data_IF_503682373953
#
_entry.id   IF_503682373953
#
_cell.length_a   1.000
_cell.length_b   1.000
_cell.length_c   1.000
_cell.angle_alpha   90.00
_cell.angle_beta   90.00
_cell.angle_gamma   90.00
#
_symmetry.space_group_name_H-M   'P 1'
#
loop_
_entity.id
_entity.type
_entity.pdbx_description
1 polymer ?
#
# COMPACT_ATOMS: atom_id res chain seq x y z
N UNK A 1 14.04 37.48 -3.16
CA UNK A 1 12.82 37.19 -3.32
C UNK A 1 12.03 36.55 -1.85
N UNK A 2 11.00 36.82 -1.46
CA UNK A 2 10.40 36.35 0.15
C UNK A 2 10.07 34.59 -0.39
N UNK A 3 10.36 33.98 0.81
CA UNK A 3 9.84 32.46 0.58
C UNK A 3 8.31 32.69 1.29
N UNK A 4 7.46 32.02 0.40
CA UNK A 4 5.70 31.59 0.84
C UNK A 4 5.88 30.29 1.17
N UNK A 5 5.43 29.63 2.36
CA UNK A 5 5.11 28.16 2.27
C UNK A 5 4.12 27.12 2.15
N UNK A 6 2.98 28.28 1.67
CA UNK A 6 1.53 28.10 1.33
C UNK A 6 0.73 27.05 2.14
N UNK A 7 1.81 26.38 3.03
CA UNK A 7 1.05 25.54 4.08
C UNK A 7 -0.28 24.39 3.71
N UNK A 8 -0.28 24.09 2.53
CA UNK A 8 -1.22 23.12 1.90
C UNK A 8 -1.16 21.76 2.63
N UNK A 9 -2.81 21.30 2.51
CA UNK A 9 -2.94 20.57 3.23
C UNK A 9 -3.14 18.52 2.71
N UNK A 10 -2.55 18.00 3.03
CA UNK A 10 -2.71 16.55 2.32
C UNK A 10 -3.09 15.42 3.63
N UNK A 11 -2.71 14.21 2.89
CA UNK A 11 -2.57 13.02 4.18
C UNK A 11 -1.64 11.81 3.62
N UNK A 12 -1.34 10.75 4.61
CA UNK A 12 -0.07 9.94 4.66
C UNK A 12 -0.61 8.38 3.41
N UNK A 13 -1.98 8.62 3.36
CA UNK A 13 -2.34 7.29 2.19
C UNK A 13 -3.37 6.17 2.58
N UNK A 14 -3.46 5.70 3.54
CA UNK A 14 -4.43 4.46 4.23
C UNK A 14 -6.14 5.02 4.97
N UNK A 15 -6.72 4.72 4.21
CA UNK A 15 -8.44 5.04 4.66
C UNK A 15 -9.18 4.02 4.92
N UNK A 16 -10.06 3.99 5.60
CA UNK A 16 -10.88 2.82 6.34
C UNK A 16 -11.54 2.38 5.34
N UNK A 17 -11.86 3.07 4.08
CA UNK A 17 -13.09 2.48 2.80
C UNK A 17 -12.94 1.32 2.28
N UNK A 18 -14.33 0.70 2.30
CA UNK A 18 -13.79 -0.56 1.12
C UNK A 18 -14.07 -0.18 -0.26
N UNK A 19 -14.61 0.47 -0.56
CA UNK A 19 -15.14 1.45 -1.83
C UNK A 19 -13.86 2.18 -2.08
N UNK A 20 -12.99 2.20 -3.32
CA UNK A 20 -12.20 2.82 -4.01
C UNK A 20 -13.21 4.66 -4.12
N UNK A 21 -14.12 4.77 -4.75
CA UNK A 21 -14.92 6.02 -5.21
C UNK A 21 -15.08 6.29 -3.77
N UNK A 22 -15.58 6.28 -2.74
CA UNK A 22 -15.86 6.78 -1.65
C UNK A 22 -14.46 6.81 -1.04
N UNK A 23 -13.75 6.19 -1.05
CA UNK A 23 -12.44 7.10 -0.94
C UNK A 23 -11.64 8.71 -1.34
N UNK A 24 -11.78 7.84 -2.68
CA UNK A 24 -11.28 8.86 -3.71
C UNK A 24 -12.58 10.45 -3.95
N UNK A 25 -13.09 10.15 -3.48
CA UNK A 25 -14.46 11.23 -3.08
C UNK A 25 -13.99 12.28 -1.99
N UNK A 26 -13.54 11.90 -1.21
CA UNK A 26 -13.48 12.38 0.12
C UNK A 26 -11.96 13.31 -0.08
N UNK A 27 -10.94 11.95 -0.70
CA UNK A 27 -10.09 13.21 -0.91
C UNK A 27 -9.84 13.86 -1.90
N UNK A 28 -10.46 14.07 -3.07
CA UNK A 28 -10.60 15.38 -4.36
C UNK A 28 -11.66 16.32 -3.12
N UNK A 29 -12.88 15.54 -2.09
CA UNK A 29 -13.19 16.86 -1.62
C UNK A 29 -12.86 17.93 -0.68
N UNK A 30 -11.85 17.05 0.11
CA UNK A 30 -11.20 17.55 1.38
C UNK A 30 -9.51 18.31 1.05
N UNK A 31 -8.82 17.47 0.33
CA UNK A 31 -7.22 17.80 -0.34
C UNK A 31 -7.14 18.23 -1.28
N UNK A 32 -8.09 19.19 -2.01
CA UNK A 32 -7.83 19.18 -4.19
C UNK A 32 -6.73 19.37 -4.31
N UNK A 33 -5.29 20.13 -3.78
CA UNK A 33 -4.85 21.04 -4.11
C UNK A 33 -3.46 20.09 -3.85
N UNK A 34 -3.91 19.14 -3.03
CA UNK A 34 -2.33 18.18 -2.80
C UNK A 34 -3.30 16.74 -2.42
N UNK A 35 -3.85 15.86 -3.80
CA UNK A 35 -4.52 14.64 -3.44
C UNK A 35 -3.53 13.63 -3.09
N UNK A 36 -4.23 12.71 -2.45
CA UNK A 36 -3.35 10.85 -2.59
C UNK A 36 -3.96 9.89 -3.34
N UNK A 37 -2.98 8.92 -3.76
CA UNK A 37 -3.77 7.99 -4.18
C UNK A 37 -4.23 6.90 -2.58
N UNK A 38 -5.09 6.90 -2.41
CA UNK A 38 -5.28 5.97 -1.36
C UNK A 38 -5.43 4.34 -1.32
N UNK A 39 -4.80 3.87 -0.34
CA UNK A 39 -4.53 2.61 0.16
C UNK A 39 -5.51 2.17 0.75
N UNK A 40 -6.99 1.01 0.67
CA UNK A 40 -8.00 0.56 1.04
C UNK A 40 -7.01 -0.60 1.86
N UNK A 41 -6.50 -1.01 2.94
CA UNK A 41 -6.27 -2.38 3.30
C UNK A 41 -7.41 -3.44 4.52
N UNK A 42 -8.64 -2.36 3.81
CA UNK A 42 -9.72 -2.60 4.50
C UNK A 42 -10.30 -2.95 3.97
N UNK A 43 -10.62 -3.34 2.41
CA UNK A 43 -11.21 -3.71 1.03
C UNK A 43 -10.70 -4.83 0.97
N UNK A 44 -9.22 -5.19 0.66
CA UNK A 44 -9.02 -6.34 0.46
C UNK A 44 -7.33 -6.38 0.97
N UNK A 45 -6.94 -7.86 1.81
CA UNK A 45 -5.53 -8.20 2.29
C UNK A 45 -4.52 -7.38 1.31
N UNK A 46 -4.80 -7.78 -0.08
CA UNK A 46 -4.21 -7.09 -1.52
C UNK A 46 -3.37 -5.94 -1.34
N UNK A 47 -4.73 -4.74 -0.54
CA UNK A 47 -4.40 -3.36 -0.97
C UNK A 47 -3.71 -3.42 0.24
N UNK A 48 -3.07 -3.76 1.14
CA UNK A 48 -1.72 -3.52 2.37
C UNK A 48 -0.81 -2.92 1.32
N UNK A 49 -0.06 -2.08 1.58
CA UNK A 49 0.69 -1.58 1.40
C UNK A 49 2.12 -2.36 1.10
N UNK A 50 2.20 -2.92 2.88
CA UNK A 50 3.41 -4.08 2.75
C UNK A 50 2.93 -5.50 1.89
N UNK A 51 2.07 -5.60 1.46
CA UNK A 51 2.09 -6.76 0.39
C UNK A 51 1.95 -6.28 -1.01
N UNK A 52 1.11 -5.25 -1.48
CA UNK A 52 1.48 -4.40 -2.66
C UNK A 52 2.79 -4.60 -3.08
N UNK A 53 4.18 -4.10 -2.27
CA UNK A 53 5.64 -3.53 -2.51
C UNK A 53 6.37 -4.68 -2.72
N UNK A 54 5.57 -5.75 -1.66
CA UNK A 54 6.31 -7.14 -2.04
C UNK A 54 6.08 -8.13 -3.02
N UNK A 55 4.94 -7.80 -4.17
CA UNK A 55 4.75 -8.78 -5.12
C UNK A 55 5.65 -8.88 -5.87
N UNK A 56 6.26 -10.08 -6.31
CA UNK A 56 7.49 -10.33 -6.94
C UNK A 56 9.08 -10.88 -6.06
N UNK A 57 8.75 -10.29 -4.83
CA UNK A 57 10.29 -10.90 -3.68
C UNK A 57 9.87 -12.21 -3.78
N UNK A 58 11.36 -12.95 -3.78
CA UNK A 58 11.28 -14.15 -3.38
C UNK A 58 10.99 -14.53 -2.09
N UNK A 59 10.41 -16.15 -1.92
CA UNK A 59 9.82 -16.57 -0.01
C UNK A 59 8.53 -15.97 0.13
N UNK A 60 7.86 -14.76 -0.31
CA UNK A 60 6.76 -14.40 -0.14
C UNK A 60 5.45 -15.31 -0.10
N UNK A 61 5.15 -15.49 1.08
CA UNK A 61 3.82 -16.74 1.23
C UNK A 61 2.73 -15.59 1.93
N UNK A 62 1.58 -15.41 1.11
CA UNK A 62 0.33 -14.40 1.32
C UNK A 62 -0.73 -15.92 1.50
N UNK A 63 -0.98 -15.79 3.00
CA UNK A 63 -1.83 -16.28 3.88
C UNK A 63 -3.42 -15.49 3.58
N UNK A 64 -4.61 -16.09 2.84
CA UNK A 64 -5.39 -15.39 2.63
C UNK A 64 -6.13 -15.94 4.08
N UNK A 65 -6.41 -17.09 4.22
CA UNK A 65 -6.73 -17.52 5.60
C UNK A 65 -6.75 -17.01 6.42
N UNK A 66 -5.31 -16.51 7.00
CA UNK A 66 -4.80 -15.84 8.25
C UNK A 66 -5.20 -14.19 8.20
N UNK A 67 -5.19 -13.95 6.55
CA UNK A 67 -5.03 -12.47 6.68
C UNK A 67 -4.03 -11.85 6.72
N UNK A 68 -2.97 -12.64 6.23
CA UNK A 68 -1.29 -12.12 6.47
C UNK A 68 -0.18 -12.67 5.25
N UNK A 69 1.10 -11.80 5.29
CA UNK A 69 1.76 -12.01 4.82
C UNK A 69 3.42 -12.06 5.47
N UNK A 70 4.00 -13.01 4.94
CA UNK A 70 5.24 -13.77 5.51
C UNK A 70 6.24 -14.04 4.41
N UNK A 71 7.37 -14.06 5.60
CA UNK A 71 8.40 -14.65 4.31
C UNK A 71 8.90 -15.93 5.12
N UNK A 72 8.48 -17.20 4.03
CA UNK A 72 9.25 -18.80 4.07
C UNK A 72 10.66 -18.89 4.40
N UNK A 73 11.21 -18.34 4.82
CA UNK A 73 13.13 -18.65 4.93
C UNK A 73 13.27 -20.01 5.37
N UNK A 74 12.24 -20.62 6.20
CA UNK A 74 12.82 -22.10 6.40
C UNK A 74 13.15 -23.05 5.35
N UNK A 75 14.66 -23.78 5.01
CA UNK A 75 15.31 -24.39 4.33
C UNK A 75 16.49 -23.70 3.08
N UNK A 76 16.15 -24.30 1.79
CA UNK A 76 17.00 -23.61 1.29
C UNK A 76 16.31 -23.29 -0.16
N UNK A 77 16.14 -21.72 0.31
CA UNK A 77 16.10 -20.56 -0.55
C UNK A 77 16.86 -20.25 -1.78
N UNK A 78 17.54 -20.75 -1.78
CA UNK A 78 18.56 -20.14 -3.27
C UNK A 78 18.33 -20.00 -4.33
N UNK A 79 17.48 -20.83 -4.78
CA UNK A 79 16.63 -21.27 -5.91
C UNK A 79 15.60 -20.19 -6.48
N UNK A 80 15.44 -19.96 -5.12
CA UNK A 80 14.39 -18.96 -5.38
C UNK A 80 14.86 -17.62 -5.18
N UNK A 81 15.69 -16.96 -4.92
CA UNK A 81 16.32 -15.63 -4.88
C UNK A 81 17.04 -15.98 -6.52
N UNK A 82 17.60 -16.82 -6.97
CA UNK A 82 18.55 -16.38 -8.04
C UNK A 82 17.37 -16.62 -9.50
N UNK A 83 15.70 -16.71 -9.12
CA UNK A 83 14.78 -16.32 -10.09
C UNK A 83 13.93 -14.76 -10.19
N UNK A 84 14.72 -13.85 -9.19
CA UNK A 84 14.45 -12.85 -8.82
C UNK A 84 15.29 -11.98 -9.98
N UNK A 85 14.46 -11.31 -10.63
CA UNK A 85 15.46 -9.86 -11.50
C UNK A 85 14.88 -8.47 -11.30
#
# INVERSE_FOLDING_TARGET
>A
MTFNPQCLATAIGSLPHKEPSQACDVILKRIPEIPIWPQLPNANLREDMQIQYSEGLPCVVLDEENQRMFFKTSGDITSNLEIYR
#
